data_IF_524486346710
#
_entry.id   IF_524486346710
#
_cell.length_a   1.000
_cell.length_b   1.000
_cell.length_c   1.000
_cell.angle_alpha   90.00
_cell.angle_beta   90.00
_cell.angle_gamma   90.00
#
_symmetry.space_group_name_H-M   'P 1'
#
loop_
_entity.id
_entity.type
_entity.pdbx_description
1 polymer ?
#
# COMPACT_ATOMS: atom_id res chain seq x y z
N UNK A 1 23.28 -6.12 -19.29
CA UNK A 1 21.89 -4.80 -19.07
C UNK A 1 21.52 -5.20 -17.48
N UNK A 2 22.00 -4.98 -16.78
CA UNK A 2 21.79 -4.51 -15.41
C UNK A 2 21.01 -3.10 -14.45
N UNK A 3 20.98 -2.16 -15.29
CA UNK A 3 20.74 -0.83 -15.40
C UNK A 3 19.61 -0.43 -14.57
N UNK A 4 18.67 -0.94 -14.90
CA UNK A 4 17.72 -0.60 -15.09
C UNK A 4 16.57 -0.92 -13.16
N UNK A 5 16.81 -1.88 -13.10
CA UNK A 5 16.57 -2.33 -11.64
C UNK A 5 17.08 -1.57 -10.42
N UNK A 6 18.11 -1.16 -10.63
CA UNK A 6 18.56 -0.74 -9.90
C UNK A 6 17.98 1.11 -9.78
N UNK A 7 18.04 1.75 -11.28
CA UNK A 7 17.33 3.41 -11.01
C UNK A 7 15.87 3.13 -10.66
N UNK A 8 15.09 1.94 -10.87
CA UNK A 8 13.81 1.88 -10.14
C UNK A 8 13.65 1.92 -8.81
N UNK A 9 14.57 0.97 -8.32
CA UNK A 9 14.79 0.24 -6.88
C UNK A 9 15.13 2.14 -5.96
N UNK A 10 15.92 2.71 -6.99
CA UNK A 10 16.53 3.94 -6.40
C UNK A 10 15.68 4.97 -6.35
N UNK A 11 14.72 5.26 -7.30
CA UNK A 11 13.65 5.99 -6.99
C UNK A 11 12.35 5.60 -6.12
N UNK A 12 12.57 4.37 -5.86
CA UNK A 12 11.29 4.35 -4.90
C UNK A 12 11.43 4.48 -3.35
N UNK A 13 13.24 4.27 -3.24
CA UNK A 13 13.63 4.59 -2.19
C UNK A 13 13.75 5.98 -1.72
N UNK A 14 13.86 6.79 -2.56
CA UNK A 14 13.67 8.16 -2.37
C UNK A 14 12.31 8.73 -1.90
N UNK A 15 11.16 8.11 -3.11
CA UNK A 15 10.02 8.47 -2.28
C UNK A 15 9.27 8.04 -1.95
N UNK A 16 10.07 6.36 -1.08
CA UNK A 16 9.35 6.38 0.84
C UNK A 16 10.18 6.97 1.65
N UNK A 17 11.11 7.40 1.26
CA UNK A 17 11.99 8.52 2.22
C UNK A 17 11.20 9.60 2.33
N UNK A 18 10.57 10.13 1.07
CA UNK A 18 9.97 11.57 1.35
C UNK A 18 8.55 11.49 2.27
N UNK A 19 7.63 10.16 1.91
CA UNK A 19 6.43 10.20 2.13
C UNK A 19 6.84 9.86 3.98
N UNK A 20 7.67 9.02 4.28
CA UNK A 20 8.13 8.87 5.61
C UNK A 20 8.48 10.43 6.10
N UNK A 21 9.17 11.24 5.80
CA UNK A 21 9.36 12.72 6.69
C UNK A 21 7.89 13.28 6.40
N UNK A 22 7.15 13.21 5.65
CA UNK A 22 5.84 13.47 5.45
C UNK A 22 4.78 13.12 6.42
N UNK A 23 4.75 11.84 6.85
CA UNK A 23 4.00 11.15 7.68
C UNK A 23 4.64 11.33 9.57
N UNK A 24 5.57 11.85 9.68
CA UNK A 24 6.45 12.35 10.65
C UNK A 24 5.87 13.87 11.30
N UNK A 25 4.92 14.72 9.81
CA UNK A 25 4.14 15.77 10.07
C UNK A 25 2.77 15.32 10.34
N UNK A 26 1.71 14.67 9.49
CA UNK A 26 1.03 13.76 9.48
C UNK A 26 0.83 12.78 9.54
N UNK A 27 1.03 11.85 10.81
CA UNK A 27 1.15 10.41 10.97
C UNK A 27 -0.58 9.98 11.06
N UNK A 28 -1.96 10.80 10.59
CA UNK A 28 -2.99 9.90 10.78
C UNK A 28 -3.61 9.94 9.18
N UNK A 29 -2.65 10.10 8.10
CA UNK A 29 -2.92 10.97 6.55
C UNK A 29 -3.15 9.58 5.70
N UNK A 30 -4.18 9.12 5.78
CA UNK A 30 -5.13 8.08 5.17
C UNK A 30 -3.90 8.14 3.29
N UNK A 31 -4.08 9.33 2.97
CA UNK A 31 -3.40 8.56 0.78
C UNK A 31 -1.86 8.98 1.83
N UNK A 32 -1.09 9.26 2.60
CA UNK A 32 -0.22 9.40 2.63
C UNK A 32 0.71 7.49 3.09
N UNK A 33 -0.16 6.98 4.23
CA UNK A 33 -0.25 5.98 4.31
C UNK A 33 -0.29 4.88 3.02
N UNK A 34 -2.03 5.22 2.26
CA UNK A 34 -1.93 4.26 1.46
C UNK A 34 -0.51 4.24 0.28
N UNK A 35 -0.55 5.59 -0.10
CA UNK A 35 1.32 5.93 -1.38
C UNK A 35 2.25 5.32 -0.86
N UNK A 36 2.64 5.23 0.57
CA UNK A 36 3.63 4.31 1.41
C UNK A 36 3.57 2.69 0.93
N UNK A 37 2.00 2.29 1.27
CA UNK A 37 1.77 0.60 1.06
C UNK A 37 1.97 0.57 -0.09
N UNK A 38 1.80 1.09 -1.09
CA UNK A 38 2.14 0.88 -2.65
C UNK A 38 3.64 0.68 -2.91
N UNK A 39 4.30 1.91 -1.98
CA UNK A 39 5.64 1.31 -2.62
C UNK A 39 6.12 0.61 -2.03
N UNK A 40 5.96 0.14 -0.88
CA UNK A 40 6.37 -1.59 0.01
C UNK A 40 6.23 -2.75 -0.73
N UNK A 41 4.83 -2.32 -1.55
CA UNK A 41 4.40 -3.44 -2.07
C UNK A 41 5.25 -3.83 -3.32
N UNK A 42 5.63 -2.94 -4.19
CA UNK A 42 6.43 -3.16 -4.99
C UNK A 42 7.83 -3.14 -5.39
N UNK A 43 8.44 -2.71 -3.59
CA UNK A 43 9.50 -3.29 -3.02
C UNK A 43 9.52 -4.54 -2.79
N UNK A 44 8.64 -5.33 -2.91
CA UNK A 44 8.32 -7.10 -2.42
C UNK A 44 8.45 -7.12 -0.74
N UNK A 45 8.00 -5.95 -0.08
CA UNK A 45 7.38 -6.13 1.09
C UNK A 45 5.82 -6.08 1.57
N UNK A 46 5.55 -7.00 1.10
CA UNK A 46 3.78 -7.18 0.87
C UNK A 46 2.96 -7.28 2.77
N UNK A 47 3.95 -7.93 3.66
CA UNK A 47 3.56 -7.55 5.18
C UNK A 47 3.41 -6.08 5.24
N UNK A 48 4.27 -5.65 4.98
CA UNK A 48 4.42 -4.20 5.40
C UNK A 48 3.35 -3.42 4.85
N UNK A 49 3.05 -3.44 3.00
CA UNK A 49 1.66 -3.11 2.53
C UNK A 49 0.54 -3.00 3.46
N UNK A 50 0.16 -4.38 3.56
CA UNK A 50 -0.66 -4.70 3.82
C UNK A 50 -1.06 -3.78 5.34
N UNK A 51 0.15 -4.43 6.43
CA UNK A 51 -0.74 -3.12 7.29
C UNK A 51 -0.79 -2.02 7.24
N UNK A 52 0.24 -1.20 6.62
CA UNK A 52 -0.12 0.42 6.12
C UNK A 52 -1.13 0.44 5.16
N UNK A 53 -1.88 -0.33 4.65
CA UNK A 53 -3.01 0.20 3.74
C UNK A 53 -4.61 -0.45 4.45
N UNK A 54 -4.21 -1.71 5.59
CA UNK A 54 -5.29 -1.29 6.67
C UNK A 54 -5.57 -0.30 7.63
N UNK A 55 -3.98 0.45 8.04
CA UNK A 55 -4.30 1.84 8.99
C UNK A 55 -4.62 3.04 7.56
N UNK A 56 -3.99 2.68 6.56
CA UNK A 56 -4.75 3.87 5.76
C UNK A 56 -6.54 3.71 5.77
N UNK A 57 -7.00 2.57 5.42
CA UNK A 57 -8.34 2.33 5.30
C UNK A 57 -9.58 2.80 6.54
N UNK A 58 -8.66 2.45 7.12
CA UNK A 58 -9.33 3.30 8.97
C UNK A 58 -9.67 4.09 9.07
N UNK A 59 -8.73 5.06 8.56
CA UNK A 59 -8.51 6.74 8.30
C UNK A 59 -9.07 7.45 7.32
N UNK A 60 -9.16 6.37 6.42
CA UNK A 60 -10.08 6.80 5.09
C UNK A 60 -11.71 7.44 5.37
N UNK A 61 -11.78 7.60 6.20
CA UNK A 61 -13.11 7.50 6.56
C UNK A 61 -14.13 8.89 5.62
N UNK A 62 -15.52 8.87 5.17
CA UNK A 62 -16.05 9.90 4.23
C UNK A 62 -15.33 9.40 2.56
N UNK A 63 -14.10 8.57 2.55
CA UNK A 63 -13.59 8.67 1.49
C UNK A 63 -13.98 6.98 0.59
N UNK A 64 -14.90 6.53 0.06
CA UNK A 64 -14.92 5.53 -0.21
C UNK A 64 -14.12 4.78 -1.10
N UNK A 65 -13.74 5.63 -2.39
CA UNK A 65 -12.83 5.66 -3.32
C UNK A 65 -11.57 4.96 -2.76
N UNK A 66 -10.91 5.73 -1.94
CA UNK A 66 -9.54 5.71 -0.88
C UNK A 66 -9.77 3.82 -0.42
N UNK A 67 -11.07 3.56 0.33
CA UNK A 67 -11.20 2.69 0.95
C UNK A 67 -10.86 1.45 0.24
N UNK A 68 -11.73 1.85 -1.22
CA UNK A 68 -11.50 0.47 -2.00
C UNK A 68 -10.12 0.68 -2.74
N UNK A 69 -9.48 1.36 -2.84
CA UNK A 69 -8.18 1.22 -3.18
C UNK A 69 -7.68 0.54 -2.09
N UNK A 70 -7.34 0.82 -0.92
CA UNK A 70 -6.82 -0.09 0.05
C UNK A 70 -7.06 -1.63 0.29
N UNK A 71 -8.52 -1.51 0.19
CA UNK A 71 -8.92 -3.20 -0.10
C UNK A 71 -7.95 -4.14 -1.30
N UNK A 72 -8.20 -3.19 -2.33
CA UNK A 72 -7.15 -4.14 -3.51
C UNK A 72 -6.01 -4.03 -3.29
N UNK A 73 -5.25 -3.18 -2.90
CA UNK A 73 -3.94 -3.26 -2.22
C UNK A 73 -3.59 -4.30 -1.33
N UNK A 74 -4.55 -4.87 0.04
CA UNK A 74 -4.50 -5.42 0.70
C UNK A 74 -4.35 -6.95 -0.37
N UNK A 75 -5.34 -6.87 -1.17
CA UNK A 75 -5.69 -8.28 -2.18
C UNK A 75 -4.73 -8.54 -2.76
N UNK A 76 -3.63 -7.64 -3.23
CA UNK A 76 -2.59 -7.58 -4.06
C UNK A 76 -1.50 -7.74 -3.36
N UNK A 77 -1.29 -7.37 -1.58
CA UNK A 77 -0.15 -7.92 -0.45
C UNK A 77 -0.36 -9.36 -0.60
N UNK A 78 -1.99 -9.57 -0.14
CA UNK A 78 -1.74 -11.28 0.28
C UNK A 78 -1.56 -12.43 -0.86
N UNK A 79 -1.88 -11.82 -2.06
CA UNK A 79 -1.65 -12.39 -3.63
C UNK A 79 0.01 -12.83 -3.42
N UNK A 80 0.47 -11.98 -3.50
CA UNK A 80 2.52 -12.17 -3.15
C UNK A 80 2.62 -13.01 -1.86
N UNK A 81 1.94 -13.07 -1.13
CA UNK A 81 2.78 -14.16 0.05
C UNK A 81 1.58 -15.40 -0.24
N UNK A 82 0.73 -15.26 -1.32
CA UNK A 82 0.26 -16.52 -1.37
C UNK A 82 -0.87 -16.83 -0.66
N UNK A 83 -1.46 -16.27 0.07
CA UNK A 83 -3.04 -15.57 0.71
C UNK A 83 -4.12 -15.25 -0.64
N UNK A 84 -4.07 -16.74 -0.88
CA UNK A 84 -5.07 -16.57 -2.42
C UNK A 84 -6.52 -16.19 -1.31
N UNK A 85 -6.62 -17.12 -0.31
CA UNK A 85 -8.11 -17.19 0.11
C UNK A 85 -8.78 -15.47 0.92
N UNK A 86 -7.44 -14.89 1.64
CA UNK A 86 -7.41 -13.66 2.03
C UNK A 86 -7.51 -12.51 0.94
N UNK A 87 -6.94 -12.75 -0.31
CA UNK A 87 -7.35 -11.82 -1.00
C UNK A 87 -8.39 -11.92 -1.74
N UNK A 88 -8.97 -13.01 -2.37
CA UNK A 88 -10.26 -12.87 -2.75
C UNK A 88 -11.21 -12.09 -1.38
N UNK A 89 -11.27 -12.69 -0.27
CA UNK A 89 -11.67 -11.78 1.04
C UNK A 89 -11.45 -9.96 0.80
N UNK A 90 -10.81 -9.57 0.85
CA UNK A 90 -10.22 -8.49 0.69
C UNK A 90 -10.69 -7.89 -1.21
N UNK A 91 -10.59 -8.33 -2.20
CA UNK A 91 -11.77 -8.02 -3.13
C UNK A 91 -13.03 -7.93 -2.96
N UNK A 92 -13.72 -8.96 -2.71
CA UNK A 92 -15.17 -8.79 -1.94
C UNK A 92 -15.31 -7.77 -1.54
N UNK A 93 -14.17 -7.10 -0.43
CA UNK A 93 -14.65 -5.98 0.57
C UNK A 93 -14.30 -4.81 -0.51
N UNK A 94 -13.59 -4.71 -1.13
CA UNK A 94 -13.71 -4.16 -2.37
C UNK A 94 -15.02 -3.36 -3.09
N UNK A 95 -15.20 -4.59 -3.48
CA UNK A 95 -16.51 -4.47 -4.35
C UNK A 95 -17.77 -3.92 -3.79
N UNK A 96 -17.51 -3.97 -2.22
CA UNK A 96 -18.57 -3.01 -1.45
C UNK A 96 -18.51 -1.48 -1.54
N UNK A 97 -17.62 -1.10 -1.62
CA UNK A 97 -17.19 0.50 -1.74
C UNK A 97 -17.70 1.02 -3.42
#
# INVERSE_FOLDING_TARGET
MQKDVSYKQGNLDNSVATIERALRIEPRNALLLYKLASLRLQQGQPDLAENLAKKSELLAEGNANLKKQNWLLIAAAREQMGDHAGAKEARKKASRF
#
